data_IF_362159935687
#
_entry.id   IF_362159935687
#
_cell.length_a   1.000
_cell.length_b   1.000
_cell.length_c   1.000
_cell.angle_alpha   90.00
_cell.angle_beta   90.00
_cell.angle_gamma   90.00
#
_symmetry.space_group_name_H-M   'P 1'
#
loop_
_entity.id
_entity.type
_entity.pdbx_description
1 polymer ?
#
# COMPACT_ATOMS: atom_id res chain seq x y z
N UNK A 1 31.13 -7.15 -12.24
CA UNK A 1 32.33 -7.21 -11.60
C UNK A 1 31.46 -6.28 -10.16
N UNK A 2 32.65 -7.13 -9.38
CA UNK A 2 32.39 -6.15 -7.98
C UNK A 2 33.07 -4.58 -7.82
N UNK A 3 32.36 -3.93 -7.23
CA UNK A 3 32.89 -2.36 -7.21
C UNK A 3 33.76 -2.28 -6.44
N UNK A 4 34.78 -2.25 -5.89
CA UNK A 4 35.32 -2.31 -4.71
C UNK A 4 36.40 -1.15 -4.70
N UNK A 5 36.49 -0.41 -5.88
CA UNK A 5 37.42 0.91 -5.65
C UNK A 5 36.82 2.11 -5.70
N UNK A 6 37.33 3.41 -6.01
CA UNK A 6 36.55 4.30 -6.25
C UNK A 6 36.56 4.42 -7.85
N UNK A 7 37.92 4.14 -8.60
CA UNK A 7 38.16 3.80 -9.70
C UNK A 7 36.95 3.01 -10.98
N UNK A 8 36.28 2.00 -9.90
CA UNK A 8 35.08 0.93 -9.91
C UNK A 8 33.92 1.86 -10.08
N UNK A 9 33.73 2.42 -9.14
CA UNK A 9 32.78 3.22 -8.83
C UNK A 9 32.26 4.12 -9.93
N UNK A 10 33.46 5.05 -10.36
CA UNK A 10 33.29 5.81 -11.78
C UNK A 10 33.00 5.55 -12.64
N UNK A 11 33.66 3.97 -12.71
CA UNK A 11 32.68 3.22 -13.92
C UNK A 11 31.50 2.71 -14.46
N UNK A 12 30.97 2.68 -12.76
CA UNK A 12 30.02 2.25 -12.50
C UNK A 12 28.72 3.66 -12.73
N UNK A 13 29.23 4.77 -12.17
CA UNK A 13 28.52 6.02 -12.68
C UNK A 13 28.23 6.54 -14.16
N UNK A 14 29.41 6.28 -14.83
CA UNK A 14 29.40 6.61 -16.19
C UNK A 14 28.47 5.57 -16.89
N UNK A 15 28.69 4.25 -16.39
CA UNK A 15 27.79 2.95 -17.06
C UNK A 15 26.03 3.52 -17.15
N UNK A 16 25.65 3.29 -15.83
CA UNK A 16 24.43 4.09 -15.20
C UNK A 16 23.45 5.27 -16.50
N UNK A 17 24.85 6.26 -16.34
CA UNK A 17 24.37 7.38 -17.03
C UNK A 17 23.83 7.33 -18.49
N UNK A 18 23.97 6.14 -19.14
CA UNK A 18 23.87 5.47 -21.08
C UNK A 18 22.86 4.26 -20.59
N UNK A 19 22.86 3.83 -19.27
CA UNK A 19 22.11 2.28 -19.21
C UNK A 19 20.98 2.80 -18.90
N UNK A 20 19.50 1.74 -19.11
CA UNK A 20 18.38 1.60 -18.17
C UNK A 20 18.64 0.55 -16.87
N UNK A 21 18.52 0.48 -16.06
CA UNK A 21 18.80 -0.63 -15.19
C UNK A 21 18.46 -1.27 -14.37
N UNK A 22 18.72 -2.41 -13.63
CA UNK A 22 17.44 -3.38 -12.67
C UNK A 22 18.70 -3.34 -10.82
N UNK A 23 18.13 -2.83 -10.41
CA UNK A 23 18.96 -3.33 -9.24
C UNK A 23 17.87 -3.68 -8.26
N UNK A 24 19.08 -5.08 -7.38
CA UNK A 24 18.36 -5.97 -6.91
C UNK A 24 18.87 -5.69 -5.32
N UNK A 25 18.50 -5.20 -4.10
CA UNK A 25 18.94 -4.86 -2.99
C UNK A 25 18.77 -6.25 -2.02
N UNK A 26 19.91 -6.75 -1.94
CA UNK A 26 20.00 -8.06 -0.84
C UNK A 26 20.08 -7.72 0.39
N UNK A 27 18.82 -7.85 0.77
CA UNK A 27 19.16 -7.43 2.32
C UNK A 27 19.55 -8.60 3.56
N UNK A 28 20.19 -8.25 4.69
CA UNK A 28 20.91 -9.34 5.77
C UNK A 28 20.05 -9.51 6.26
N UNK A 29 18.89 -9.26 6.45
CA UNK A 29 18.02 -10.51 7.09
C UNK A 29 16.45 -9.99 6.18
N UNK A 30 16.11 -11.36 5.10
CA UNK A 30 14.82 -10.91 4.41
C UNK A 30 14.02 -11.06 5.30
N UNK A 31 13.86 -11.29 5.97
CA UNK A 31 12.24 -11.26 7.15
C UNK A 31 12.19 -10.26 8.21
N UNK A 32 13.22 -9.32 8.58
CA UNK A 32 13.29 -8.52 9.15
C UNK A 32 12.15 -6.91 8.80
N UNK A 33 12.03 -6.60 9.50
CA UNK A 33 11.30 -5.02 9.20
C UNK A 33 12.56 -4.07 8.84
N UNK A 34 12.55 -3.53 6.90
CA UNK A 34 13.55 -2.53 6.68
C UNK A 34 14.29 -1.82 7.90
N UNK A 35 13.16 -0.85 8.53
CA UNK A 35 13.36 -0.02 9.39
C UNK A 35 14.80 -0.65 10.53
N UNK A 36 14.88 -2.18 10.64
CA UNK A 36 15.97 -2.63 11.74
C UNK A 36 16.82 -3.18 10.97
N UNK A 37 16.90 -3.00 9.40
CA UNK A 37 17.45 -4.11 8.61
C UNK A 37 18.76 -3.39 7.67
N UNK A 38 19.65 -4.03 6.99
CA UNK A 38 20.76 -3.11 6.16
C UNK A 38 20.89 -3.59 4.86
N UNK A 39 21.04 -3.08 4.23
CA UNK A 39 21.52 -3.81 2.85
C UNK A 39 22.93 -4.55 2.47
N UNK A 40 23.19 -5.97 2.68
CA UNK A 40 24.05 -6.62 2.31
C UNK A 40 24.72 -5.72 0.86
N UNK A 41 24.39 -6.03 0.02
CA UNK A 41 24.86 -5.45 -1.59
C UNK A 41 23.62 -5.19 -1.92
N UNK A 42 24.20 -4.33 -3.60
CA UNK A 42 22.96 -4.58 -4.67
C UNK A 42 23.61 -5.09 -5.66
N UNK A 43 23.22 -5.98 -6.75
CA UNK A 43 23.33 -6.60 -7.54
C UNK A 43 22.81 -5.64 -8.50
N UNK A 44 23.36 -4.96 -9.53
CA UNK A 44 23.20 -3.95 -10.27
C UNK A 44 23.30 -4.63 -11.61
N UNK A 45 22.39 -4.48 -12.53
CA UNK A 45 22.24 -4.93 -14.13
C UNK A 45 22.09 -3.80 -14.92
N UNK A 46 22.99 -3.63 -15.66
CA UNK A 46 22.93 -2.34 -16.88
C UNK A 46 22.27 -3.09 -18.26
N UNK A 47 20.85 -2.67 -18.27
CA UNK A 47 20.29 -3.19 -19.15
C UNK A 47 20.56 -3.09 -21.06
N UNK A 48 20.92 -2.32 -21.12
CA UNK A 48 20.69 -1.60 -22.86
C UNK A 48 22.74 -2.48 -23.14
N UNK A 49 23.76 -2.79 -21.84
CA UNK A 49 24.89 -3.19 -22.66
C UNK A 49 24.94 -4.25 -21.64
N UNK A 50 24.06 -5.10 -21.28
CA UNK A 50 24.44 -6.40 -20.65
C UNK A 50 25.48 -6.93 -19.90
N UNK A 51 25.43 -5.60 -18.68
CA UNK A 51 26.47 -5.72 -17.94
C UNK A 51 26.07 -5.83 -16.73
N UNK A 52 26.85 -6.20 -15.57
CA UNK A 52 26.42 -6.54 -14.60
C UNK A 52 27.67 -5.99 -13.47
N UNK A 53 27.47 -5.72 -12.12
CA UNK A 53 27.83 -5.30 -11.29
C UNK A 53 27.23 -5.63 -9.86
N UNK A 54 28.18 -5.90 -8.62
CA UNK A 54 28.32 -6.00 -7.31
C UNK A 54 28.49 -4.72 -6.54
N UNK A 55 27.61 -3.74 -5.84
CA UNK A 55 27.50 -2.78 -5.44
C UNK A 55 27.48 -3.02 -3.41
N UNK A 56 28.96 -3.91 -2.92
CA UNK A 56 29.03 -4.35 -1.79
C UNK A 56 28.67 -2.99 -0.20
N UNK A 57 27.80 -3.26 0.66
CA UNK A 57 27.92 -2.45 1.70
C UNK A 57 28.20 -2.98 2.84
N UNK A 58 28.15 -4.24 3.31
CA UNK A 58 28.18 -4.98 4.38
C UNK A 58 28.40 -6.52 4.47
N UNK A 59 28.97 -6.89 3.25
CA UNK A 59 28.98 -8.49 3.07
C UNK A 59 30.31 -8.72 3.49
N UNK A 60 30.39 -9.78 3.98
CA UNK A 60 32.06 -10.15 4.21
C UNK A 60 32.95 -10.80 2.60
N UNK A 61 32.76 -11.21 1.96
CA UNK A 61 33.30 -11.53 0.82
C UNK A 61 33.96 -10.56 0.10
N UNK A 62 33.67 -8.96 0.87
CA UNK A 62 33.82 -7.80 -0.18
C UNK A 62 34.97 -6.91 0.33
N UNK A 63 35.30 -5.87 -0.46
CA UNK A 63 35.81 -4.32 0.08
C UNK A 63 34.74 -3.73 0.33
N UNK A 64 33.91 -3.64 1.27
CA UNK A 64 32.55 -2.64 1.75
C UNK A 64 32.87 -1.19 1.37
N UNK A 65 31.87 -0.54 0.70
CA UNK A 65 31.63 1.02 0.21
C UNK A 65 30.84 1.33 1.58
N UNK A 66 30.64 2.83 1.65
CA UNK A 66 29.84 3.42 2.82
C UNK A 66 28.34 3.22 1.53
N UNK A 67 27.40 3.73 2.21
CA UNK A 67 25.83 3.65 1.82
C UNK A 67 25.44 4.43 1.66
N UNK A 68 26.27 5.97 2.22
CA UNK A 68 25.90 7.29 2.02
C UNK A 68 26.42 7.62 0.56
N UNK A 69 27.21 6.56 -0.14
CA UNK A 69 27.61 6.77 -1.45
C UNK A 69 26.40 6.18 -2.43
N UNK A 70 25.78 5.72 -2.29
CA UNK A 70 24.55 5.14 -2.90
C UNK A 70 23.81 6.01 -3.75
N UNK A 71 23.79 7.20 -3.13
CA UNK A 71 23.30 8.89 -3.47
C UNK A 71 23.38 9.42 -4.56
N UNK A 72 25.19 8.98 -4.57
CA UNK A 72 25.94 9.58 -5.86
C UNK A 72 26.14 8.97 -7.33
N UNK A 73 25.14 7.85 -7.07
CA UNK A 73 24.81 6.89 -8.41
C UNK A 73 23.42 7.71 -8.76
N UNK A 74 23.52 8.80 -9.05
CA UNK A 74 22.33 9.20 -10.20
C UNK A 74 22.62 8.85 -11.86
N UNK A 75 21.24 9.16 -12.47
CA UNK A 75 21.11 8.77 -14.04
C UNK A 75 19.87 9.60 -14.22
N UNK A 76 19.59 9.94 -15.42
CA UNK A 76 18.74 10.20 -16.23
C UNK A 76 18.34 9.01 -16.96
N UNK A 77 18.65 8.07 -17.37
CA UNK A 77 17.86 6.81 -17.35
C UNK A 77 17.04 6.31 -16.30
N UNK A 78 16.54 5.13 -16.55
CA UNK A 78 15.54 4.67 -15.82
C UNK A 78 16.29 3.24 -14.61
N UNK A 79 15.72 3.34 -13.36
CA UNK A 79 16.06 2.92 -12.65
C UNK A 79 15.03 2.17 -11.79
N UNK A 80 15.35 0.46 -12.46
CA UNK A 80 14.10 -0.22 -11.63
C UNK A 80 14.90 -1.08 -10.28
N UNK A 81 14.26 -0.71 -9.33
CA UNK A 81 14.48 -1.58 -8.16
C UNK A 81 13.67 -2.22 -7.88
N UNK A 82 13.73 -3.26 -7.16
CA UNK A 82 13.35 -4.93 -6.63
C UNK A 82 13.10 -4.36 -5.10
N UNK A 83 11.45 -4.52 -4.94
CA UNK A 83 11.29 -3.85 -3.61
C UNK A 83 11.12 -2.30 -3.16
N UNK A 84 11.20 -1.64 -4.23
CA UNK A 84 11.52 0.12 -3.70
C UNK A 84 11.07 0.75 -2.26
N UNK A 85 9.89 -0.05 -2.02
CA UNK A 85 8.85 0.43 -0.50
C UNK A 85 9.96 0.16 0.57
N UNK A 86 10.66 -0.83 0.66
CA UNK A 86 12.16 -1.25 1.07
C UNK A 86 13.45 -0.25 1.15
N UNK A 87 13.58 -0.28 -0.28
CA UNK A 87 14.76 0.47 -0.79
C UNK A 87 14.78 2.03 -0.06
N UNK A 88 13.67 2.58 -0.41
CA UNK A 88 13.31 3.95 -0.20
C UNK A 88 13.88 4.48 1.48
N UNK A 89 14.17 3.21 2.19
CA UNK A 89 14.64 3.75 3.43
C UNK A 89 16.59 3.98 3.41
N UNK A 90 17.14 3.37 2.16
CA UNK A 90 18.66 3.70 2.47
C UNK A 90 19.14 4.80 1.18
N UNK A 91 17.93 4.75 0.46
CA UNK A 91 18.40 6.35 -0.91
C UNK A 91 16.87 7.22 -1.16
N UNK A 92 17.55 7.81 -1.74
CA UNK A 92 16.19 9.19 -1.99
C UNK A 92 16.74 8.89 -3.90
N UNK A 93 17.54 8.43 -4.63
CA UNK A 93 17.41 8.17 -5.94
C UNK A 93 15.84 7.80 -6.47
N UNK A 94 15.98 8.40 -7.62
CA UNK A 94 14.42 8.40 -8.05
C UNK A 94 14.61 7.46 -8.78
N UNK A 95 13.67 6.18 -9.00
CA UNK A 95 13.56 5.17 -8.66
C UNK A 95 12.14 4.48 -9.48
N UNK A 96 11.93 3.14 -9.92
CA UNK A 96 10.59 2.62 -10.27
C UNK A 96 10.44 1.51 -9.73
N UNK A 97 9.57 0.71 -9.22
CA UNK A 97 9.19 -0.73 -8.64
C UNK A 97 9.17 -1.57 -9.47
N UNK A 98 10.96 -2.79 -9.69
CA UNK A 98 10.60 -3.85 -10.52
C UNK A 98 9.55 -4.71 -10.09
N UNK A 99 9.05 -4.57 -9.39
CA UNK A 99 7.74 -5.44 -8.78
C UNK A 99 6.44 -5.31 -9.74
N UNK A 100 6.34 -3.62 -9.67
CA UNK A 100 5.12 -2.85 -10.02
C UNK A 100 5.05 -3.47 -11.67
N UNK A 101 6.21 -3.41 -12.54
CA UNK A 101 6.12 -3.25 -13.76
C UNK A 101 5.71 -4.77 -13.65
N UNK A 102 6.53 -5.73 -13.30
CA UNK A 102 4.97 -7.06 -13.59
C UNK A 102 3.69 -7.52 -13.11
N UNK A 103 3.27 -7.07 -11.92
CA UNK A 103 2.59 -6.53 -11.59
C UNK A 103 1.18 -6.02 -12.44
N UNK A 104 1.82 -4.54 -12.93
CA UNK A 104 0.86 -3.93 -13.67
C UNK A 104 0.39 -4.99 -14.63
N UNK A 105 1.32 -5.86 -15.37
CA UNK A 105 0.61 -6.76 -16.80
C UNK A 105 0.01 -7.31 -16.01
N UNK A 106 0.02 -8.68 -15.07
CA UNK A 106 -0.61 -9.98 -14.41
C UNK A 106 -1.31 -9.47 -13.40
N UNK A 107 -1.21 -8.23 -12.57
CA UNK A 107 -2.65 -8.31 -11.43
C UNK A 107 -2.28 -9.24 -10.16
N UNK A 108 -1.27 -9.76 -10.18
CA UNK A 108 -0.63 -10.94 -9.11
C UNK A 108 0.66 -10.78 -8.70
N UNK A 109 0.98 -10.69 -7.50
CA UNK A 109 2.14 -11.16 -6.69
C UNK A 109 3.24 -11.96 -7.25
N UNK A 110 3.95 -11.12 -7.81
CA UNK A 110 4.98 -11.50 -8.27
C UNK A 110 5.96 -12.73 -7.91
N UNK A 111 6.51 -13.66 -8.25
CA UNK A 111 7.55 -14.48 -7.66
C UNK A 111 9.30 -13.43 -7.96
N UNK A 112 9.44 -12.18 -8.37
CA UNK A 112 10.47 -11.38 -7.97
C UNK A 112 10.99 -11.09 -6.41
N UNK A 113 10.23 -11.30 -5.28
CA UNK A 113 10.81 -11.65 -4.17
C UNK A 113 11.78 -12.72 -4.43
N UNK A 114 13.15 -12.33 -2.99
CA UNK A 114 13.96 -13.07 -3.39
C UNK A 114 13.98 -14.53 -2.22
N UNK A 115 12.97 -14.85 -1.94
CA UNK A 115 12.20 -15.72 -1.25
C UNK A 115 11.52 -16.61 -2.09
N UNK A 116 11.40 -16.00 -3.14
CA UNK A 116 11.00 -17.20 -4.29
C UNK A 116 11.86 -17.64 -5.27
N UNK A 117 13.06 -17.48 -5.19
CA UNK A 117 13.86 -18.05 -5.70
C UNK A 117 14.12 -19.46 -5.96
N UNK A 118 14.40 -20.58 -6.49
CA UNK A 118 14.60 -21.67 -6.67
C UNK A 118 15.86 -22.29 -5.66
N UNK A 119 16.93 -21.24 -5.96
CA UNK A 119 18.36 -21.23 -5.22
C UNK A 119 18.26 -20.35 -3.70
N UNK A 120 17.10 -20.16 -3.47
CA UNK A 120 16.92 -19.06 -2.22
C UNK A 120 16.52 -20.57 -0.67
N UNK A 121 15.14 -21.33 -1.48
CA UNK A 121 14.61 -22.45 -0.71
C UNK A 121 15.88 -23.65 -0.70
N UNK A 122 16.84 -23.68 -1.22
CA UNK A 122 18.45 -24.68 -0.91
C UNK A 122 18.88 -24.30 0.22
N UNK A 123 19.32 -22.56 -0.21
CA UNK A 123 20.53 -22.28 0.26
C UNK A 123 19.86 -22.13 2.08
N UNK A 124 18.62 -21.32 1.91
CA UNK A 124 17.72 -20.72 3.46
C UNK A 124 18.06 -21.55 4.48
N UNK A 125 17.27 -22.93 4.13
CA UNK A 125 17.14 -23.81 4.96
C UNK A 125 18.76 -24.25 5.64
N UNK A 126 20.06 -24.28 4.86
CA UNK A 126 21.22 -24.62 5.64
C UNK A 126 21.59 -23.35 6.13
N UNK A 127 21.70 -22.25 5.50
CA UNK A 127 22.12 -20.78 5.92
C UNK A 127 21.47 -19.95 7.36
N UNK A 128 20.17 -20.23 7.78
CA UNK A 128 19.60 -19.86 8.91
C UNK A 128 19.84 -20.89 9.91
N UNK A 129 20.50 -21.89 9.69
CA UNK A 129 20.90 -22.79 10.66
C UNK A 129 22.38 -22.17 11.05
N UNK A 130 23.00 -21.89 10.48
CA UNK A 130 24.49 -21.61 10.43
C UNK A 130 24.80 -20.02 11.19
N UNK A 131 24.38 -19.22 9.88
CA UNK A 131 24.70 -17.59 10.86
C UNK A 131 24.15 -16.30 10.58
N UNK A 132 22.59 -17.18 10.26
CA UNK A 132 20.79 -15.87 10.54
C UNK A 132 21.23 -14.92 9.91
N UNK A 133 22.13 -14.34 9.03
CA UNK A 133 21.96 -13.55 7.89
C UNK A 133 22.98 -13.39 6.53
N UNK A 134 22.56 -12.78 5.49
CA UNK A 134 22.75 -12.60 4.20
C UNK A 134 24.48 -12.55 4.09
N UNK A 135 25.09 -11.64 4.88
CA UNK A 135 25.94 -11.26 5.11
C UNK A 135 27.44 -12.01 5.00
N UNK A 136 27.20 -13.03 5.14
CA UNK A 136 27.80 -14.21 5.36
C UNK A 136 27.64 -15.64 4.09
N UNK A 137 26.47 -15.30 3.52
CA UNK A 137 26.23 -16.06 2.59
C UNK A 137 27.54 -15.97 1.17
N UNK A 138 28.30 -17.16 0.50
CA UNK A 138 29.19 -17.07 -0.78
C UNK A 138 27.94 -16.26 -1.33
N UNK A 139 29.19 -15.08 -2.12
CA UNK A 139 28.83 -13.49 -3.10
C UNK A 139 28.44 -14.37 -3.98
N UNK A 140 28.76 -15.73 -4.61
CA UNK A 140 28.87 -16.10 -5.65
C UNK A 140 27.12 -16.94 -5.68
N UNK A 141 26.77 -17.35 -4.74
CA UNK A 141 25.68 -18.41 -4.37
C UNK A 141 24.47 -17.11 -4.48
N UNK A 142 24.72 -15.41 -3.75
CA UNK A 142 23.59 -13.94 -4.27
C UNK A 142 23.86 -14.10 -5.62
N UNK A 143 24.48 -13.85 -6.68
CA UNK A 143 24.48 -13.66 -7.98
C UNK A 143 23.89 -14.86 -8.36
N UNK A 144 23.89 -16.03 -8.52
CA UNK A 144 23.11 -16.78 -8.50
C UNK A 144 21.30 -16.58 -8.89
N UNK A 145 20.97 -16.19 -7.58
CA UNK A 145 19.76 -15.59 -7.10
C UNK A 145 19.41 -14.44 -7.87
N UNK A 146 19.97 -13.60 -7.76
CA UNK A 146 20.06 -11.95 -8.72
C UNK A 146 19.70 -12.18 -10.15
N UNK A 147 20.53 -13.51 -10.47
CA UNK A 147 20.44 -13.86 -11.79
C UNK A 147 18.80 -14.17 -12.61
N UNK A 148 18.44 -15.06 -11.52
CA UNK A 148 17.16 -16.06 -11.28
C UNK A 148 16.08 -14.93 -11.41
N UNK A 149 15.97 -13.75 -10.09
CA UNK A 149 15.24 -12.52 -10.25
C UNK A 149 15.23 -11.54 -11.54
N UNK A 150 16.53 -11.29 -12.00
CA UNK A 150 16.53 -10.58 -13.05
C UNK A 150 16.34 -11.38 -14.68
N UNK A 151 16.22 -12.62 -14.54
CA UNK A 151 15.27 -13.28 -16.01
C UNK A 151 14.03 -13.24 -15.75
N UNK A 152 13.45 -13.62 -14.77
CA UNK A 152 12.15 -12.93 -14.56
C UNK A 152 11.65 -11.36 -14.73
N UNK A 153 12.17 -10.64 -14.34
CA UNK A 153 11.90 -9.27 -14.66
C UNK A 153 12.17 -8.78 -16.02
N UNK A 154 13.13 -9.73 -16.61
CA UNK A 154 13.34 -9.09 -18.44
C UNK A 154 12.50 -9.67 -18.80
N UNK A 155 11.84 -10.70 -18.39
CA UNK A 155 10.20 -11.54 -19.27
C UNK A 155 9.50 -10.48 -19.79
N UNK A 156 9.03 -9.73 -18.15
CA UNK A 156 7.84 -8.90 -18.15
C UNK A 156 8.63 -7.12 -18.90
N UNK A 157 9.90 -6.82 -18.70
CA UNK A 157 10.46 -5.63 -19.23
C UNK A 157 10.21 -5.40 -20.61
N UNK A 158 11.17 -6.48 -20.97
CA UNK A 158 10.77 -6.38 -22.90
C UNK A 158 9.15 -6.34 -23.69
N UNK A 159 8.78 -6.29 -22.89
CA UNK A 159 6.64 -5.88 -23.17
C UNK A 159 6.08 -4.76 -22.28
N UNK A 160 6.97 -4.39 -21.25
CA UNK A 160 6.21 -3.42 -20.62
C UNK A 160 6.47 -1.82 -21.67
N UNK A 161 5.52 -1.33 -21.01
CA UNK A 161 4.77 0.19 -22.04
C UNK A 161 4.55 1.25 -20.51
N UNK A 162 5.57 1.56 -20.30
CA UNK A 162 5.94 2.91 -19.18
C UNK A 162 4.80 3.94 -19.82
N UNK A 163 3.65 3.98 -19.07
CA UNK A 163 2.41 4.97 -19.17
C UNK A 163 2.46 5.92 -18.03
N UNK A 164 2.08 7.06 -18.52
CA UNK A 164 1.88 8.08 -17.22
C UNK A 164 1.05 7.54 -16.31
N UNK A 165 0.37 6.77 -16.09
CA UNK A 165 -1.05 5.90 -15.88
C UNK A 165 -0.24 5.33 -14.39
N UNK A 166 0.90 4.45 -14.96
CA UNK A 166 1.97 4.03 -14.46
C UNK A 166 2.60 4.40 -13.90
N UNK A 167 3.23 5.29 -14.27
CA UNK A 167 4.58 6.37 -13.41
C UNK A 167 3.43 6.94 -12.25
N UNK A 168 2.34 7.87 -12.36
CA UNK A 168 1.53 8.06 -11.32
C UNK A 168 0.96 6.82 -10.29
N UNK A 169 0.52 5.89 -10.95
CA UNK A 169 0.28 5.02 -9.66
C UNK A 169 1.58 4.57 -9.04
N UNK A 170 2.38 3.94 -9.58
CA UNK A 170 3.76 3.54 -8.84
C UNK A 170 4.69 4.21 -7.69
N UNK A 171 4.49 5.62 -8.30
CA UNK A 171 5.03 6.20 -7.53
C UNK A 171 4.18 6.73 -5.69
N UNK A 172 2.79 6.93 -6.17
CA UNK A 172 1.60 7.08 -4.95
C UNK A 172 1.74 5.73 -3.82
N UNK A 173 1.68 4.81 -5.09
CA UNK A 173 1.48 3.30 -4.22
C UNK A 173 2.72 2.84 -3.17
N UNK A 174 4.14 3.00 -3.54
CA UNK A 174 5.36 2.91 -3.14
C UNK A 174 5.35 4.08 -2.10
N UNK A 175 5.86 5.17 -2.46
CA UNK A 175 6.40 5.98 -1.35
C UNK A 175 5.24 6.64 -0.21
N UNK A 176 4.11 6.49 -0.42
CA UNK A 176 2.93 6.68 0.60
C UNK A 176 3.18 5.31 1.72
N UNK A 177 2.67 4.32 0.94
CA UNK A 177 2.91 3.14 1.97
C UNK A 177 4.63 2.90 2.58
N UNK A 178 5.49 3.48 2.16
CA UNK A 178 6.79 2.90 2.50
C UNK A 178 6.35 4.02 3.98
N UNK A 179 5.91 5.36 3.71
CA UNK A 179 5.87 6.13 4.58
C UNK A 179 5.19 5.72 5.52
N UNK A 180 4.26 5.08 5.90
CA UNK A 180 2.92 4.78 6.62
C UNK A 180 4.05 3.61 7.75
N UNK A 181 4.47 2.73 6.30
CA UNK A 181 5.68 1.80 7.35
C UNK A 181 6.62 2.15 8.14
N UNK A 182 7.39 3.28 7.19
CA UNK A 182 8.83 3.96 8.65
C UNK A 182 7.97 4.27 9.55
N UNK A 183 6.70 5.04 9.62
CA UNK A 183 6.51 5.73 11.19
C UNK A 183 6.34 4.76 11.98
N UNK A 184 5.57 3.55 12.02
CA UNK A 184 5.37 3.08 12.87
C UNK A 184 4.29 3.10 14.12
N UNK A 185 3.90 2.04 14.64
CA UNK A 185 2.60 2.42 15.98
C UNK A 185 3.87 2.33 17.38
N UNK A 186 3.73 3.56 17.71
CA UNK A 186 3.65 3.50 19.50
C UNK A 186 3.04 2.83 20.69
N UNK A 187 3.38 1.62 20.67
CA UNK A 187 2.62 0.57 22.17
C UNK A 187 3.39 0.29 23.47
N UNK A 188 2.57 0.18 23.82
CA UNK A 188 2.32 -0.15 25.47
C UNK A 188 3.04 -2.16 25.26
N UNK A 189 4.38 -1.89 25.72
CA UNK A 189 5.03 -2.82 25.50
C UNK A 189 4.17 -4.25 25.71
N UNK A 190 4.01 -4.28 26.86
CA UNK A 190 3.66 -4.93 28.14
C UNK A 190 2.36 -5.78 27.10
N UNK A 191 1.37 -4.60 26.71
CA UNK A 191 -0.08 -4.63 26.80
C UNK A 191 -0.14 -5.79 24.96
N UNK A 192 1.25 -4.92 24.39
CA UNK A 192 1.13 -5.41 23.18
C UNK A 192 1.63 -7.40 23.45
N UNK A 193 2.78 -7.60 24.06
CA UNK A 193 3.15 -9.05 23.73
C UNK A 193 1.99 -9.75 24.33
N UNK A 194 1.55 -9.41 25.56
CA UNK A 194 0.11 -10.09 26.08
C UNK A 194 -0.83 -10.93 24.92
N UNK A 195 -1.07 -9.44 23.91
CA UNK A 195 -1.99 -10.54 23.05
C UNK A 195 -0.94 -10.43 21.60
N UNK A 196 -0.29 -10.07 20.73
CA UNK A 196 0.37 -10.61 19.91
C UNK A 196 2.04 -11.14 19.80
N UNK A 197 2.83 -11.01 21.19
CA UNK A 197 4.09 -11.73 21.46
C UNK A 197 4.80 -10.75 20.96
N UNK A 198 6.28 -11.47 20.89
CA UNK A 198 7.10 -10.16 20.56
C UNK A 198 7.53 -9.76 19.01
N UNK A 199 6.80 -10.30 17.93
CA UNK A 199 6.68 -10.47 16.86
C UNK A 199 6.82 -9.33 16.56
N UNK A 200 7.65 -8.70 15.14
CA UNK A 200 7.30 -7.14 14.67
C UNK A 200 7.32 -5.81 15.34
N UNK A 201 8.42 -6.14 16.68
CA UNK A 201 8.27 -4.95 17.55
C UNK A 201 10.11 -4.66 17.64
N UNK A 202 9.99 -3.82 17.78
CA UNK A 202 11.49 -3.01 18.44
C UNK A 202 10.89 -1.96 19.47
N UNK A 203 11.77 -3.08 20.15
CA UNK A 203 11.18 -1.74 21.83
C UNK A 203 10.22 -1.71 21.70
N UNK A 204 9.54 -0.20 22.00
CA UNK A 204 8.43 0.37 21.99
C UNK A 204 7.38 0.14 20.50
N UNK A 205 7.58 0.22 19.67
CA UNK A 205 7.26 0.47 18.34
C UNK A 205 7.11 -0.89 17.60
N UNK A 206 5.96 -0.90 17.09
CA UNK A 206 5.35 -2.17 16.09
C UNK A 206 5.21 -1.76 14.78
N UNK A 207 5.65 -2.53 13.84
CA UNK A 207 6.01 -2.17 12.60
C UNK A 207 4.67 -2.95 11.78
N UNK A 208 4.45 -2.40 10.51
CA UNK A 208 3.34 -2.95 9.58
C UNK A 208 3.90 -2.61 8.32
N UNK A 209 3.47 -3.54 7.39
CA UNK A 209 3.97 -4.07 6.12
C UNK A 209 2.50 -4.21 5.59
N UNK A 210 2.70 -3.49 4.27
CA UNK A 210 1.22 -3.40 3.07
C UNK A 210 2.31 -4.30 1.96
N UNK A 211 1.14 -5.41 2.01
CA UNK A 211 1.03 -6.26 0.90
C UNK A 211 0.42 -5.51 -0.15
N UNK A 212 1.11 -4.62 -1.35
CA UNK A 212 0.32 -3.93 -3.07
C UNK A 212 0.07 -4.84 -3.94
N UNK A 213 0.27 -5.88 -3.70
CA UNK A 213 0.37 -6.71 -5.17
C UNK A 213 -0.81 -7.55 -5.14
N UNK A 214 -1.97 -7.14 -4.64
CA UNK A 214 -3.44 -7.94 -4.54
C UNK A 214 -3.93 -7.45 -6.32
N UNK A 215 -4.49 -8.51 -6.38
CA UNK A 215 -5.72 -8.29 -7.74
C UNK A 215 -6.09 -7.15 -8.08
N UNK A 216 -6.72 -6.13 -7.02
CA UNK A 216 -7.29 -5.13 -7.12
C UNK A 216 -6.82 -3.31 -6.54
N UNK A 217 -5.08 -3.72 -6.03
CA UNK A 217 -4.10 -3.02 -5.82
C UNK A 217 -4.95 -2.39 -4.47
N UNK A 218 -6.16 -3.55 -3.64
CA UNK A 218 -6.02 -3.16 -2.29
C UNK A 218 -5.28 -3.75 -1.56
N UNK A 219 -4.40 -2.53 -0.48
CA UNK A 219 -3.48 -3.30 0.54
C UNK A 219 -3.55 -4.25 1.20
N UNK A 220 -2.89 -5.30 1.30
CA UNK A 220 -3.48 -6.16 2.83
C UNK A 220 -2.40 -5.98 3.62
N UNK A 221 -2.50 -5.41 5.31
CA UNK A 221 -1.65 -4.84 6.15
C UNK A 221 -1.40 -5.94 6.89
N UNK A 222 -0.17 -6.97 7.00
CA UNK A 222 0.44 -7.94 8.07
C UNK A 222 2.04 -7.87 8.36
N UNK A 223 2.15 -7.74 9.50
CA UNK A 223 3.85 -7.94 9.59
C UNK A 223 3.89 -8.53 11.22
N UNK A 224 5.13 -9.45 11.19
CA UNK A 224 5.37 -10.16 12.32
C UNK A 224 4.08 -11.22 12.83
N UNK A 225 3.42 -11.52 11.81
CA UNK A 225 1.80 -12.02 12.37
C UNK A 225 0.80 -11.78 12.66
N UNK A 226 0.56 -10.44 13.07
CA UNK A 226 -0.32 -9.32 13.58
C UNK A 226 -1.38 -9.29 12.06
N UNK A 227 -2.31 -9.02 11.98
CA UNK A 227 -2.97 -8.22 10.85
C UNK A 227 -3.63 -6.89 11.49
N UNK A 228 -2.99 -5.84 10.61
CA UNK A 228 -3.57 -4.10 11.41
C UNK A 228 -4.81 -3.95 10.80
N UNK A 229 -4.85 -4.53 9.37
CA UNK A 229 -6.55 -3.84 9.14
C UNK A 229 -7.41 -4.95 9.73
N UNK A 230 -7.49 -5.82 10.53
CA UNK A 230 -7.74 -6.67 10.77
C UNK A 230 -8.53 -6.55 12.23
N UNK A 231 -7.54 -5.83 13.22
CA UNK A 231 -7.54 -6.03 14.51
C UNK A 231 -8.64 -5.84 15.21
N UNK A 232 -9.36 -7.08 16.10
CA UNK A 232 -10.11 -7.29 17.00
C UNK A 232 -10.74 -6.15 17.56
N UNK A 233 -12.09 -5.38 17.53
CA UNK A 233 -12.30 -3.93 18.72
C UNK A 233 -12.44 -4.69 20.30
N UNK A 234 -13.08 -6.03 20.26
CA UNK A 234 -13.56 -6.53 21.27
C UNK A 234 -12.34 -6.85 22.58
N UNK A 235 -11.25 -7.68 22.22
CA UNK A 235 -10.14 -8.16 22.49
C UNK A 235 -9.10 -7.47 23.78
N UNK A 236 -9.45 -6.32 23.97
CA UNK A 236 -8.71 -5.23 24.42
C UNK A 236 -7.30 -4.94 23.37
N UNK A 237 -6.78 -5.71 22.77
CA UNK A 237 -5.49 -5.87 22.18
C UNK A 237 -5.34 -4.42 21.47
N UNK A 238 -6.35 -3.65 20.83
CA UNK A 238 -6.31 -2.30 20.80
C UNK A 238 -5.47 -1.07 21.86
N UNK A 239 -5.72 -1.07 22.99
CA UNK A 239 -5.18 -0.94 24.51
C UNK A 239 -4.00 -0.83 24.14
N UNK A 240 -2.95 -1.27 23.60
CA UNK A 240 -1.94 -1.52 23.04
C UNK A 240 -1.17 -0.51 22.60
N UNK A 241 -2.02 -0.33 21.35
CA UNK A 241 -1.64 0.89 20.71
C UNK A 241 -2.15 2.73 21.28
N UNK A 242 -0.75 3.59 21.67
CA UNK A 242 -0.74 4.59 22.06
C UNK A 242 0.04 5.39 21.51
N UNK A 243 -0.65 6.71 21.92
CA UNK A 243 1.23 7.96 21.54
C UNK A 243 1.95 7.72 21.74
N UNK A 244 2.80 8.67 20.76
CA UNK A 244 4.74 8.46 21.34
C UNK A 244 4.35 9.60 21.77
N UNK A 245 3.76 11.00 21.70
CA UNK A 245 3.69 12.29 22.10
C UNK A 245 3.31 12.30 23.92
N UNK A 246 4.05 13.21 24.75
CA UNK A 246 3.73 12.80 25.99
C UNK A 246 2.27 13.53 26.16
N UNK A 247 2.02 14.32 25.49
CA UNK A 247 0.28 15.00 25.53
C UNK A 247 0.02 14.70 23.63
N UNK A 248 0.30 13.47 23.11
CA UNK A 248 -0.48 13.15 22.48
C UNK A 248 -1.75 12.12 22.06
N UNK A 249 -2.52 11.81 21.20
CA UNK A 249 -3.64 11.25 21.18
C UNK A 249 -3.13 10.19 19.76
N UNK A 250 -4.14 9.19 19.81
CA UNK A 250 -4.08 8.52 18.31
C UNK A 250 -5.94 9.38 17.75
N UNK A 251 -5.78 9.72 16.36
CA UNK A 251 -7.06 10.13 15.92
C UNK A 251 -7.08 9.47 14.45
N UNK A 252 -8.12 9.27 14.50
CA UNK A 252 -8.44 7.74 13.29
C UNK A 252 -10.05 8.85 12.78
N UNK A 253 -9.92 8.89 11.37
CA UNK A 253 -10.30 9.55 10.51
C UNK A 253 -11.01 8.24 9.11
N UNK A 254 -12.28 8.25 9.19
CA UNK A 254 -13.20 7.14 8.67
C UNK A 254 -13.83 7.42 8.00
N UNK A 255 -14.31 7.62 6.61
CA UNK A 255 -15.07 8.08 5.60
C UNK A 255 -16.51 7.20 5.71
N UNK A 256 -17.73 8.14 5.68
CA UNK A 256 -19.08 8.11 6.00
C UNK A 256 -19.66 7.37 4.93
N UNK A 257 -20.10 6.17 4.84
CA UNK A 257 -20.71 5.64 3.80
C UNK A 257 -19.89 5.68 2.56
N UNK A 258 -18.59 5.20 2.28
CA UNK A 258 -17.70 5.65 1.31
C UNK A 258 -17.63 4.69 0.09
N UNK A 259 -18.44 3.50 -0.20
CA UNK A 259 -18.06 3.04 -1.05
C UNK A 259 -20.33 2.98 -1.66
N UNK A 260 -20.95 3.32 -1.14
CA UNK A 260 -21.90 4.23 -1.47
C UNK A 260 -21.64 5.73 -2.42
N UNK A 261 -20.61 6.22 -1.74
CA UNK A 261 -20.36 7.69 -2.26
C UNK A 261 -19.73 7.46 -3.13
N UNK A 262 -18.81 6.84 -3.53
CA UNK A 262 -17.68 6.40 -4.11
C UNK A 262 -18.66 5.58 -5.57
N UNK A 263 -19.78 4.97 -5.52
CA UNK A 263 -20.41 4.64 -6.65
C UNK A 263 -21.74 5.75 -7.27
N UNK A 264 -21.71 6.69 -6.34
CA UNK A 264 -22.46 7.66 -6.84
C UNK A 264 -21.88 8.32 -7.63
N UNK A 265 -20.27 8.52 -7.55
CA UNK A 265 -19.12 9.20 -8.32
C UNK A 265 -19.21 8.95 -9.26
N UNK A 266 -18.82 7.46 -9.32
CA UNK A 266 -18.26 6.62 -10.55
C UNK A 266 -19.76 6.56 -11.35
N UNK A 267 -20.70 6.85 -11.17
CA UNK A 267 -22.29 6.48 -12.37
C UNK A 267 -22.88 8.32 -12.06
N UNK A 268 -22.34 9.05 -11.90
CA UNK A 268 -22.79 9.86 -11.97
C UNK A 268 -24.21 10.59 -11.28
N UNK A 269 -24.44 10.01 -10.11
CA UNK A 269 -25.37 10.22 -9.61
C UNK A 269 -25.14 10.96 -7.96
N UNK A 270 -26.05 12.02 -8.02
CA UNK A 270 -26.21 12.96 -6.45
C UNK A 270 -26.93 12.34 -4.85
N UNK A 271 -26.27 11.82 -4.58
CA UNK A 271 -26.56 11.40 -3.33
C UNK A 271 -26.86 12.70 -2.59
N UNK A 272 -28.28 12.91 -1.38
CA UNK A 272 -28.68 14.16 -0.48
C UNK A 272 -27.43 14.05 0.59
N UNK A 273 -27.31 15.53 0.90
CA UNK A 273 -26.24 15.94 2.11
C UNK A 273 -27.05 14.84 3.37
N UNK A 274 -26.13 14.74 3.95
CA UNK A 274 -26.75 13.90 5.37
C UNK A 274 -26.13 12.11 5.32
N UNK A 275 -26.97 11.67 6.04
CA UNK A 275 -26.29 10.06 6.36
C UNK A 275 -27.35 9.33 5.05
N UNK A 276 -26.18 8.60 3.98
CA UNK A 276 -26.54 7.57 3.07
C UNK A 276 -27.44 6.47 3.69
N UNK A 277 -27.15 5.88 4.48
CA UNK A 277 -28.09 4.83 5.53
C UNK A 277 -29.21 5.51 5.23
N UNK A 278 -29.63 6.58 6.19
CA UNK A 278 -31.07 7.14 6.50
C UNK A 278 -31.76 7.47 5.12
N UNK A 279 -31.23 7.83 3.77
CA UNK A 279 -31.30 8.21 2.78
C UNK A 279 -32.01 6.84 2.03
N UNK A 280 -31.35 5.80 2.08
CA UNK A 280 -31.56 4.17 1.89
C UNK A 280 -32.49 3.95 2.50
N UNK A 281 -32.57 3.76 3.60
CA UNK A 281 -33.46 3.41 4.80
C UNK A 281 -35.23 4.04 4.44
N UNK A 282 -35.11 5.07 3.92
CA UNK A 282 -36.17 6.11 3.80
C UNK A 282 -37.24 5.77 2.00
N UNK A 283 -35.86 5.08 1.07
CA UNK A 283 -36.50 4.83 -0.43
C UNK A 283 -36.47 3.36 -0.21
N UNK A 284 -35.99 2.21 1.26
CA UNK A 284 -36.47 0.53 0.95
C UNK A 284 -37.70 0.96 2.31
N UNK A 285 -37.99 1.31 3.02
CA UNK A 285 -39.30 1.33 4.25
C UNK A 285 -40.30 1.97 3.73
N UNK A 286 -40.10 3.14 2.75
CA UNK A 286 -41.45 3.96 2.00
C UNK A 286 -41.91 4.87 3.32
N UNK A 287 -40.64 5.65 4.18
CA UNK A 287 -40.87 6.23 5.80
C UNK A 287 -40.16 7.48 5.56
N UNK A 288 -40.91 8.64 6.49
CA UNK A 288 -40.00 9.52 5.86
C UNK A 288 -39.28 9.55 7.49
N UNK A 289 -39.78 8.84 8.93
CA UNK A 289 -38.79 8.79 9.94
C UNK A 289 -38.37 7.13 10.30
N UNK A 290 -37.16 7.11 10.42
CA UNK A 290 -36.47 6.02 10.19
C UNK A 290 -35.94 5.54 12.14
N UNK A 291 -36.09 4.13 11.98
CA UNK A 291 -35.83 3.89 13.77
C UNK A 291 -34.30 3.17 13.27
N UNK A 292 -33.45 3.03 14.71
CA UNK A 292 -32.18 2.62 15.04
C UNK A 292 -32.50 1.54 14.11
N UNK A 293 -33.04 0.23 14.84
CA UNK A 293 -33.06 -0.97 13.94
C UNK A 293 -33.33 -0.79 12.47
N UNK A 294 -34.33 0.13 11.89
CA UNK A 294 -34.06 0.05 10.42
C UNK A 294 -33.20 0.91 9.90
N UNK A 295 -32.20 2.16 10.28
CA UNK A 295 -31.03 1.99 9.78
C UNK A 295 -30.19 1.01 9.99
N UNK A 296 -30.16 0.34 11.02
CA UNK A 296 -28.90 -0.82 10.68
C UNK A 296 -29.60 -1.73 9.50
N UNK A 297 -30.69 -2.57 9.30
CA UNK A 297 -31.45 -2.92 8.43
C UNK A 297 -31.26 -2.49 7.06
N UNK A 298 -31.02 -1.08 6.97
CA UNK A 298 -30.64 -0.58 5.97
C UNK A 298 -29.00 -0.45 5.68
N UNK A 299 -28.27 -0.61 6.27
CA UNK A 299 -26.64 -0.91 5.83
C UNK A 299 -26.76 -2.63 4.95
N UNK A 300 -27.66 -3.77 6.25
CA UNK A 300 -27.00 -5.05 5.66
C UNK A 300 -27.67 -5.07 4.57
N UNK A 301 -28.92 -4.24 4.17
CA UNK A 301 -29.35 -4.32 2.92
C UNK A 301 -28.82 -3.89 1.81
N UNK A 302 -28.44 -2.62 1.94
CA UNK A 302 -27.33 -1.86 0.82
C UNK A 302 -25.72 -2.50 0.80
N UNK A 303 -24.92 -2.52 1.74
CA UNK A 303 -24.15 -4.12 1.49
C UNK A 303 -24.29 -5.33 0.78
N UNK A 304 -25.28 -5.92 0.54
CA UNK A 304 -26.05 -7.26 0.10
C UNK A 304 -26.30 -6.78 -1.58
N UNK A 305 -26.84 -5.48 -1.50
CA UNK A 305 -27.39 -5.40 -3.24
C UNK A 305 -25.76 -4.94 -3.77
N UNK A 306 -25.27 -4.14 -3.26
CA UNK A 306 -23.64 -3.96 -3.70
C UNK A 306 -22.77 -4.70 -4.19
N UNK A 307 -22.60 -5.77 -2.75
CA UNK A 307 -21.68 -6.98 -3.40
C UNK A 307 -22.29 -8.24 -3.72
N UNK A 308 -23.55 -8.73 -3.31
CA UNK A 308 -24.17 -9.83 -3.68
C UNK A 308 -25.01 -9.29 -5.09
N UNK A 309 -25.15 -8.29 -5.67
CA UNK A 309 -26.39 -8.12 -7.12
C UNK A 309 -27.36 -7.25 -6.16
N UNK A 310 -27.83 -7.08 -7.54
CA UNK A 310 -28.69 -5.71 -7.09
C UNK A 310 -30.05 -6.64 -8.13
N UNK A 311 -30.98 -7.26 -6.80
CA UNK A 311 -32.80 -7.48 -7.14
C UNK A 311 -33.35 -7.09 -7.77
N UNK A 312 -34.40 -7.37 -8.75
CA UNK A 312 -35.14 -6.61 -9.64
C UNK A 312 -35.78 -5.50 -8.70
N UNK A 313 -36.34 -5.75 -7.30
CA UNK A 313 -37.11 -5.09 -6.59
C UNK A 313 -35.95 -3.94 -6.06
N UNK A 314 -35.29 -3.70 -6.10
CA UNK A 314 -34.45 -2.14 -5.57
C UNK A 314 -33.91 -1.67 -7.38
N UNK A 315 -34.36 -2.38 -8.40
CA UNK A 315 -34.04 -1.43 -9.56
C UNK A 315 -34.67 -0.59 -9.60
N UNK A 316 -35.98 -0.11 -9.23
CA UNK A 316 -36.90 1.20 -9.07
C UNK A 316 -36.27 2.18 -8.04
N UNK A 317 -35.59 1.46 -7.15
CA UNK A 317 -34.36 2.45 -6.60
C UNK A 317 -33.28 3.16 -7.79
N UNK A 318 -33.64 5.21 -8.27
CA UNK A 318 -33.15 5.63 -8.85
C UNK A 318 -31.23 5.43 -8.39
N UNK A 319 -30.87 4.97 -7.26
CA UNK A 319 -29.24 4.86 -7.41
C UNK A 319 -28.90 3.39 -7.85
N UNK A 320 -30.03 2.57 -7.20
CA UNK A 320 -29.74 0.84 -7.87
C UNK A 320 -29.86 0.39 -9.54
N UNK A 321 -30.97 1.12 -9.58
CA UNK A 321 -31.17 1.18 -11.21
C UNK A 321 -29.82 1.58 -12.59
N UNK A 322 -29.68 3.11 -11.65
CA UNK A 322 -28.33 3.18 -12.61
C UNK A 322 -27.02 2.35 -12.15
N UNK A 323 -26.84 1.65 -10.73
CA UNK A 323 -25.55 1.15 -10.49
C UNK A 323 -26.28 -0.26 -11.67
N UNK A 324 -27.45 -0.60 -11.71
CA UNK A 324 -27.11 -2.32 -12.30
C UNK A 324 -27.05 -1.88 -13.56
N UNK A 325 -27.28 -0.83 -14.46
CA UNK A 325 -26.92 -0.03 -16.13
C UNK A 325 -25.67 -0.04 -16.16
N UNK A 326 -24.50 0.31 -14.90
CA UNK A 326 -23.42 1.18 -15.13
C UNK A 326 -22.75 -0.70 -14.88
N UNK A 327 -23.42 -1.64 -14.58
CA UNK A 327 -23.24 -2.82 -14.18
C UNK A 327 -22.93 -4.20 -15.46
N UNK A 328 -23.84 -4.12 -16.02
CA UNK A 328 -24.60 -4.43 -17.30
C UNK A 328 -23.74 -3.52 -18.15
N UNK A 329 -23.31 -2.75 -18.74
CA UNK A 329 -22.22 -1.73 -19.32
C UNK A 329 -20.55 -2.27 -19.08
N UNK A 330 -20.27 -2.39 -17.85
CA UNK A 330 -19.06 -2.80 -17.88
C UNK A 330 -18.66 -3.58 -18.07
N UNK A 331 -19.46 -4.82 -17.80
CA UNK A 331 -19.52 -6.46 -18.18
C UNK A 331 -19.35 -6.52 -19.61
N UNK A 332 -20.38 -5.96 -20.36
CA UNK A 332 -20.16 -6.03 -21.62
C UNK A 332 -19.06 -5.19 -22.41
N UNK A 333 -18.61 -4.32 -21.81
CA UNK A 333 -17.28 -3.92 -22.29
C UNK A 333 -15.96 -4.95 -22.26
N UNK A 334 -15.93 -5.61 -21.18
CA UNK A 334 -14.96 -6.40 -20.75
C UNK A 334 -14.95 -7.81 -21.36
N UNK A 335 -16.44 -8.23 -21.87
CA UNK A 335 -16.44 -8.53 -22.69
C UNK A 335 -15.89 -8.70 -24.25
N UNK A 336 -16.19 -7.62 -24.57
CA UNK A 336 -15.85 -7.14 -25.95
C UNK A 336 -13.97 -6.69 -26.04
N UNK A 337 -13.77 -5.92 -25.67
CA UNK A 337 -12.67 -5.09 -25.27
C UNK A 337 -11.65 -6.34 -24.58
N UNK A 338 -11.73 -7.00 -23.87
CA UNK A 338 -10.80 -7.98 -23.05
C UNK A 338 -10.51 -7.12 -21.83
N UNK A 339 -10.54 -6.01 -21.78
CA UNK A 339 -10.23 -5.53 -20.16
C UNK A 339 -11.11 -4.33 -19.96
N UNK A 340 -11.05 -3.80 -18.67
CA UNK A 340 -11.77 -2.33 -17.97
C UNK A 340 -10.68 -1.58 -17.05
N UNK A 341 -10.90 -0.09 -17.73
CA UNK A 341 -10.57 0.45 -16.99
C UNK A 341 -10.90 1.40 -15.35
N UNK A 342 -9.70 1.52 -15.11
CA UNK A 342 -10.31 2.38 -13.54
C UNK A 342 -10.66 3.95 -14.12
N UNK A 343 -11.54 4.22 -13.14
CA UNK A 343 -12.16 5.71 -13.43
C UNK A 343 -11.14 6.81 -13.35
N UNK A 344 -10.26 6.42 -11.88
CA UNK A 344 -9.12 7.65 -12.11
C UNK A 344 -8.44 7.77 -12.90
N UNK A 345 -7.17 6.74 -12.41
CA UNK A 345 -5.82 6.71 -12.91
C UNK A 345 -5.65 5.68 -14.38
N UNK A 346 -6.97 5.33 -14.85
CA UNK A 346 -6.97 4.32 -15.86
C UNK A 346 -6.13 3.20 -16.47
N UNK A 347 -6.07 2.54 -14.93
CA UNK A 347 -5.37 1.46 -14.77
C UNK A 347 -6.11 0.19 -15.71
N UNK A 348 -5.64 -0.43 -16.41
CA UNK A 348 -6.39 -1.80 -16.79
C UNK A 348 -6.32 -2.94 -16.04
N UNK A 349 -7.48 -3.81 -16.57
CA UNK A 349 -8.04 -4.82 -15.54
C UNK A 349 -8.11 -6.07 -16.52
N UNK A 350 -7.11 -6.35 -17.02
CA UNK A 350 -7.28 -7.49 -18.29
C UNK A 350 -7.98 -8.82 -17.86
N UNK A 351 -8.76 -9.21 -19.25
CA UNK A 351 -9.78 -10.16 -18.58
C UNK A 351 -9.06 -11.69 -18.50
N UNK A 352 -7.49 -11.66 -19.40
CA UNK A 352 -6.67 -13.07 -19.17
C UNK A 352 -6.00 -13.05 -18.04
N UNK A 353 -5.72 -11.99 -17.09
CA UNK A 353 -5.05 -11.85 -15.55
C UNK A 353 -6.50 -12.33 -14.46
N UNK A 354 -7.79 -11.91 -14.58
CA UNK A 354 -8.97 -12.39 -14.23
C UNK A 354 -9.76 -13.88 -14.02
N UNK A 355 -9.89 -14.46 -13.60
CA UNK A 355 -10.36 -15.74 -13.89
C UNK A 355 -11.42 -15.86 -13.16
N UNK A 356 -12.45 -16.23 -13.68
CA UNK A 356 -13.78 -17.10 -12.76
C UNK A 356 -14.91 -15.64 -12.82
N UNK A 357 -14.90 -14.84 -13.46
CA UNK A 357 -15.63 -13.44 -13.42
C UNK A 357 -16.90 -13.53 -13.91
N UNK A 358 -17.49 -12.25 -13.21
CA UNK A 358 -19.30 -12.34 -13.67
C UNK A 358 -19.17 -10.98 -13.16
N UNK A 359 -20.20 -10.39 -13.31
CA UNK A 359 -20.68 -9.21 -13.25
C UNK A 359 -20.38 -8.10 -12.11
N UNK A 360 -21.16 -8.71 -10.90
CA UNK A 360 -20.86 -8.79 -9.92
C UNK A 360 -19.30 -8.22 -9.33
N UNK A 361 -18.35 -9.41 -9.63
CA UNK A 361 -17.46 -9.94 -9.15
C UNK A 361 -16.43 -8.85 -9.42
N UNK A 362 -16.83 -8.60 -11.07
CA UNK A 362 -16.33 -7.76 -11.81
C UNK A 362 -16.26 -6.09 -11.37
N UNK A 363 -17.53 -5.84 -10.99
CA UNK A 363 -17.93 -4.67 -10.31
C UNK A 363 -17.09 -4.36 -8.92
N UNK A 364 -17.24 -5.33 -8.44
CA UNK A 364 -16.21 -5.22 -7.02
C UNK A 364 -14.99 -5.09 -6.96
N UNK A 365 -14.57 -5.48 -8.34
CA UNK A 365 -13.27 -5.13 -8.32
C UNK A 365 -12.97 -4.41 -9.03
N UNK A 366 -13.82 -3.35 -9.64
CA UNK A 366 -13.08 -2.25 -9.90
C UNK A 366 -13.52 -1.21 -9.17
N UNK A 367 -14.59 -1.11 -7.91
CA UNK A 367 -15.12 -0.57 -6.77
C UNK A 367 -13.47 -0.62 -5.59
N UNK A 368 -13.08 -1.79 -5.54
CA UNK A 368 -11.87 -2.07 -4.51
C UNK A 368 -10.93 -1.49 -5.29
N UNK A 369 -10.60 -1.60 -6.53
CA UNK A 369 -9.24 -0.44 -7.52
C UNK A 369 -9.34 0.38 -6.83
N UNK A 370 -10.20 1.28 -7.69
CA UNK A 370 -11.18 2.94 -7.63
C UNK A 370 -11.01 3.37 -5.85
N UNK A 371 -11.56 2.84 -5.10
CA UNK A 371 -11.35 2.76 -3.45
C UNK A 371 -9.55 3.55 -3.55
N UNK A 372 -8.87 2.63 -3.55
CA UNK A 372 -7.01 2.30 -3.64
C UNK A 372 -6.85 3.67 -4.54
N UNK A 373 -7.20 3.44 -5.77
CA UNK A 373 -6.92 4.90 -6.12
C UNK A 373 -6.79 6.14 -5.71
N UNK A 374 -8.61 6.54 -5.34
CA UNK A 374 -9.15 7.80 -4.43
C UNK A 374 -7.95 7.89 -3.12
N UNK A 375 -7.64 6.66 -2.30
CA UNK A 375 -7.07 7.35 -1.23
C UNK A 375 -5.57 7.05 -1.02
N UNK A 376 -5.06 6.38 -2.47
CA UNK A 376 -3.30 7.09 -2.64
C UNK A 376 -3.51 8.37 -3.03
N UNK A 377 -4.13 9.36 -3.53
CA UNK A 377 -4.46 10.81 -4.19
C UNK A 377 -4.24 11.57 -2.35
N UNK A 378 -5.38 11.49 -1.37
CA UNK A 378 -5.75 11.34 -0.24
C UNK A 378 -4.44 11.38 0.23
N UNK A 379 -3.93 10.04 0.54
CA UNK A 379 -2.60 9.96 1.26
C UNK A 379 -1.51 10.68 0.91
N UNK A 380 -0.99 10.84 -0.09
CA UNK A 380 -0.60 12.17 -0.57
C UNK A 380 -0.66 13.36 -0.09
N UNK A 381 -1.48 13.85 -0.37
CA UNK A 381 -1.88 15.64 0.07
C UNK A 381 -1.93 15.59 1.86
N UNK A 382 -2.52 14.03 2.66
CA UNK A 382 -1.98 14.29 3.68
C UNK A 382 -0.73 14.04 4.36
N UNK A 383 0.05 13.41 3.33
CA UNK A 383 1.83 13.24 4.06
C UNK A 383 2.32 14.54 3.39
N UNK A 384 2.21 14.97 2.37
CA UNK A 384 2.22 16.44 1.72
C UNK A 384 2.11 17.80 2.74
N UNK A 385 0.89 17.56 3.86
CA UNK A 385 0.54 18.52 4.80
C UNK A 385 1.11 18.22 5.66
N UNK A 386 1.49 16.77 6.22
CA UNK A 386 1.99 16.52 7.18
C UNK A 386 3.53 17.11 7.29
N UNK A 387 3.84 16.95 6.46
CA UNK A 387 5.43 17.11 6.28
C UNK A 387 6.36 18.49 7.29
N UNK A 388 5.39 19.52 7.21
CA UNK A 388 5.45 20.40 8.28
C UNK A 388 5.22 19.86 9.47
N UNK A 389 4.67 18.61 9.93
CA UNK A 389 3.98 18.52 11.65
C UNK A 389 4.98 17.72 12.83
N UNK A 390 4.80 17.53 13.88
CA UNK A 390 5.05 16.11 14.63
C UNK A 390 3.98 15.25 14.44
N UNK A 391 2.72 15.57 13.57
CA UNK A 391 1.54 14.42 13.57
C UNK A 391 1.99 13.59 12.52
N UNK A 392 1.88 11.85 12.72
CA UNK A 392 2.12 11.42 11.80
C UNK A 392 1.24 10.01 11.11
N UNK A 393 0.84 9.72 9.71
CA UNK A 393 -0.08 8.70 9.48
C UNK A 393 0.50 7.41 9.84
N UNK A 394 0.08 6.61 10.87
CA UNK A 394 0.68 5.21 11.50
C UNK A 394 0.05 4.14 10.78
N UNK A 395 -1.48 4.08 10.55
CA UNK A 395 -2.26 3.05 10.20
C UNK A 395 -2.89 3.75 8.86
N UNK A 396 -3.02 2.50 7.60
CA UNK A 396 -4.13 3.04 7.07
C UNK A 396 -5.06 1.58 6.89
N UNK A 397 -6.53 1.97 6.67
CA UNK A 397 -7.21 0.73 7.19
C UNK A 397 -8.36 0.70 6.34
N UNK A 398 -8.42 0.85 4.69
CA UNK A 398 -8.92 0.69 3.50
C UNK A 398 -9.98 2.84 3.59
N UNK A 399 -10.52 2.57 4.40
CA UNK A 399 -11.27 3.44 3.93
C UNK A 399 -11.29 4.56 5.62
N UNK A 400 -10.16 4.35 6.21
CA UNK A 400 -9.33 4.98 7.43
C UNK A 400 -8.09 5.37 7.32
N UNK A 401 -7.92 6.43 7.79
CA UNK A 401 -6.52 6.71 8.70
C UNK A 401 -6.08 6.86 10.02
N UNK A 402 -5.31 6.02 10.34
CA UNK A 402 -5.01 6.76 12.39
C UNK A 402 -3.85 7.34 12.17
N UNK A 403 -4.01 8.42 12.90
CA UNK A 403 -2.46 9.35 13.25
C UNK A 403 -2.50 8.93 14.67
N UNK A 404 -0.52 9.69 14.80
CA UNK A 404 -0.14 9.93 16.21
C UNK A 404 -0.23 11.34 16.25
N UNK A 405 -1.30 11.69 16.74
CA UNK A 405 -1.65 12.95 16.69
C UNK A 405 -0.60 14.10 18.03
N UNK A 406 0.26 14.88 17.61
CA UNK A 406 0.60 15.58 18.75
C UNK A 406 -0.32 16.90 18.87
N UNK A 407 -0.59 17.08 20.15
CA UNK A 407 -1.15 18.36 20.59
C UNK A 407 -0.23 19.63 20.31
N UNK A 408 0.79 19.80 20.28
CA UNK A 408 1.41 20.94 19.80
C UNK A 408 1.62 21.43 18.32
N UNK A 409 0.75 20.23 17.24
CA UNK A 409 0.33 21.07 16.13
C UNK A 409 -0.99 21.49 16.22
N UNK A 410 -1.76 21.60 17.38
CA UNK A 410 -2.68 22.51 17.21
C UNK A 410 -3.96 22.26 16.54
N UNK A 411 -4.94 22.76 16.99
CA UNK A 411 -6.83 22.50 16.37
C UNK A 411 -6.49 22.88 14.61
N UNK A 412 -5.69 24.02 14.55
CA UNK A 412 -5.77 24.03 13.00
C UNK A 412 -5.50 22.93 11.83
N UNK A 413 -4.48 21.74 12.26
CA UNK A 413 -4.34 21.12 11.88
C UNK A 413 -5.38 19.96 11.86
N UNK A 414 -5.73 19.74 12.56
CA UNK A 414 -7.20 18.93 12.19
C UNK A 414 -8.38 19.33 11.63
N UNK A 415 -8.35 20.50 11.25
CA UNK A 415 -9.36 21.32 10.04
C UNK A 415 -8.85 21.08 9.08
N UNK A 416 -7.55 21.40 8.87
CA UNK A 416 -6.96 20.68 7.63
C UNK A 416 -6.81 19.49 7.00
N UNK A 417 -6.50 18.65 8.32
CA UNK A 417 -6.42 17.19 7.98
C UNK A 417 -8.09 16.86 7.52
N UNK A 418 -8.98 17.11 7.96
CA UNK A 418 -10.43 16.92 7.68
C UNK A 418 -11.09 17.12 6.26
N UNK A 419 -10.67 18.68 5.98
CA UNK A 419 -10.84 19.34 4.91
C UNK A 419 -10.09 18.37 3.43
N UNK A 420 -8.41 17.86 4.01
CA UNK A 420 -7.84 16.79 2.59
C UNK A 420 -8.44 15.92 2.97
N UNK A 421 -8.50 14.74 3.25
CA UNK A 421 -9.05 13.74 4.10
C UNK A 421 -10.58 13.99 2.91
N UNK A 422 -11.10 14.75 3.38
CA UNK A 422 -12.86 14.82 2.85
C UNK A 422 -12.74 15.37 1.49
N UNK A 423 -11.58 15.31 0.88
CA UNK A 423 -11.71 16.17 -0.58
C UNK A 423 -12.46 17.06 -0.66
N UNK A 424 -12.62 17.93 0.11
CA UNK A 424 -13.25 19.63 0.58
C UNK A 424 -14.89 19.43 0.47
N UNK A 425 -14.96 17.97 1.28
CA UNK A 425 -16.77 18.02 1.93
C UNK A 425 -17.21 16.70 0.62
N UNK A 426 -16.64 16.48 -0.51
CA UNK A 426 -16.57 15.02 -1.36
C UNK A 426 -17.57 13.96 -0.83
N UNK A 427 -16.63 13.30 -0.02
CA UNK A 427 -16.47 12.48 1.03
C UNK A 427 -16.62 13.03 2.48
N UNK A 428 -17.64 12.81 3.19
CA UNK A 428 -17.73 13.54 4.53
C UNK A 428 -16.62 12.62 5.34
N UNK A 429 -16.37 12.90 6.82
CA UNK A 429 -15.09 11.85 7.30
C UNK A 429 -15.82 11.99 8.83
N UNK A 430 -15.37 11.07 9.19
CA UNK A 430 -16.29 10.46 10.77
C UNK A 430 -14.43 10.90 11.72
N UNK A 431 -14.59 11.51 12.11
CA UNK A 431 -13.45 11.66 13.26
C UNK A 431 -13.53 11.29 14.93
N UNK A 432 -12.98 10.37 15.29
CA UNK A 432 -12.47 10.23 16.42
C UNK A 432 -11.49 10.41 17.60
N UNK A 433 -10.89 10.05 18.51
CA UNK A 433 -9.60 10.58 19.37
C UNK A 433 -9.59 10.00 20.90
N UNK A 434 -8.71 9.42 20.92
CA UNK A 434 -8.58 9.03 22.43
C UNK A 434 -6.52 8.48 22.52
N UNK A 435 -6.76 8.23 24.17
CA UNK A 435 -5.13 8.24 24.48
C UNK A 435 -4.72 6.35 23.74
N UNK A 436 -5.50 6.05 23.42
CA UNK A 436 -5.38 4.33 22.72
C UNK A 436 -6.69 4.09 21.62
N UNK A 437 -6.12 3.52 21.32
CA UNK A 437 -7.03 3.20 19.85
C UNK A 437 -7.87 1.92 20.01
N UNK A 438 -8.52 1.92 21.35
CA UNK A 438 -9.94 1.14 22.15
C UNK A 438 -10.71 2.38 22.54
N UNK A 439 -9.80 2.65 23.76
CA UNK A 439 -10.70 4.61 24.17
C UNK A 439 -11.05 5.61 23.15
N UNK A 440 -11.64 5.60 22.18
CA UNK A 440 -11.81 6.74 21.31
C UNK A 440 -13.60 6.70 21.37
N UNK A 441 -13.42 8.49 21.23
CA UNK A 441 -14.48 9.33 21.68
C UNK A 441 -14.79 10.08 20.31
N UNK A 442 -16.08 9.36 19.72
CA UNK A 442 -16.77 10.45 18.27
C UNK A 442 -16.31 12.70 18.47
N UNK A 443 -15.60 12.86 17.72
CA UNK A 443 -15.38 13.89 17.32
C UNK A 443 -15.68 14.74 16.32
N UNK A 444 -16.26 14.20 15.91
CA UNK A 444 -17.16 14.44 14.32
C UNK A 444 -17.59 16.14 14.28
N UNK A 445 -18.57 16.16 15.51
CA UNK A 445 -19.62 17.33 15.34
C UNK A 445 -19.01 18.25 16.07
N UNK A 446 -17.62 18.26 16.67
CA UNK A 446 -16.72 19.47 17.19
C UNK A 446 -15.95 19.96 15.98
N UNK A 447 -15.80 19.34 15.17
CA UNK A 447 -15.06 19.91 13.68
C UNK A 447 -15.69 20.19 12.67
N UNK A 448 -17.03 20.36 12.71
CA UNK A 448 -18.35 21.02 11.97
C UNK A 448 -17.99 22.27 11.67
#
# INVERSE_FOLDING_TARGET
MIVEKEKDFKELQELLENNNSLWIPMYSDPYRHFMNNYISFIYIYCIDSDKQHILPFRHKDCFNIDIERLNDLTSDRDIYVLAKKRFSQFSSIKCYDADMVAWWQNHKMLPLDETNTSAHDSWNRWWHNETNTHDWLPITKHIERCEEMKDKFMEFYRTFDKTNAFEEYEQLVTDNFACVERNGLQVDYNKFVDHFKANGIDKNRAFTEYNIWTTTGRPSNKFGGVNYAALPKETGCRESFVSRWEKGMLLEMDFDAYHPRLIADIIGYDLPDGSVHEYFAKQYFGKDMISEDEYDQSKKITFRLLYGGIDKDFEKVPFFGKTKSFINNLWSNFKENGFVVTPRMKRPLYKNCLHDMNPNKLFNYLLQASETEYNLHVLNDVNDLLSEYNTNIILYTYDSLLFDYDMKDGKELLIKLKDVMSQSGRFPVKTKAGVNYHAMTDMTSRLS
#
